data_IF_865841594366
#
_entry.id   IF_865841594366
#
_cell.length_a   1.000
_cell.length_b   1.000
_cell.length_c   1.000
_cell.angle_alpha   90.00
_cell.angle_beta   90.00
_cell.angle_gamma   90.00
#
_symmetry.space_group_name_H-M   'P 1'
#
loop_
_entity.id
_entity.type
_entity.pdbx_description
1 polymer ?
#
# COMPACT_ATOMS: atom_id res chain seq x y z
N UNK A 1 15.43 5.52 15.22
CA UNK A 1 14.91 4.34 16.21
C UNK A 1 13.66 3.81 15.24
N UNK A 2 13.99 3.08 14.63
CA UNK A 2 13.43 2.36 13.24
C UNK A 2 12.63 1.26 13.81
N UNK A 3 11.11 1.89 14.45
CA UNK A 3 10.54 0.53 15.09
C UNK A 3 10.07 -0.74 13.97
N UNK A 4 10.46 -1.61 14.05
CA UNK A 4 10.28 -2.84 13.01
C UNK A 4 8.90 -3.22 13.06
N UNK A 5 7.72 -2.49 11.79
CA UNK A 5 6.10 -2.57 11.74
C UNK A 5 6.48 -3.80 10.75
N UNK A 6 7.17 -5.14 10.93
CA UNK A 6 7.39 -6.01 10.26
C UNK A 6 6.14 -7.16 10.82
N UNK A 7 6.63 -7.12 12.21
CA UNK A 7 5.89 -8.71 13.18
C UNK A 7 4.31 -8.95 12.84
N UNK A 8 3.93 -7.85 13.44
CA UNK A 8 2.13 -7.82 13.24
C UNK A 8 1.10 -8.21 11.77
N UNK A 9 1.83 -7.36 10.70
CA UNK A 9 1.31 -7.29 9.39
C UNK A 9 0.94 -8.21 8.67
N UNK A 10 2.51 -8.95 8.95
CA UNK A 10 3.16 -10.68 8.43
C UNK A 10 2.01 -11.45 8.75
N UNK A 11 2.10 -11.21 10.04
CA UNK A 11 1.16 -12.58 10.55
C UNK A 11 -0.32 -12.26 10.30
N UNK A 12 -0.84 -10.73 10.28
CA UNK A 12 -1.92 -10.70 10.14
C UNK A 12 -2.55 -11.42 8.32
N UNK A 13 -1.85 -11.58 7.26
CA UNK A 13 -1.98 -11.88 5.81
C UNK A 13 -1.45 -12.68 5.40
N UNK A 14 -0.81 -14.08 6.68
CA UNK A 14 -0.27 -15.35 6.05
C UNK A 14 -1.01 -16.00 5.67
N UNK A 15 -2.59 -15.94 5.65
CA UNK A 15 -3.37 -16.81 5.25
C UNK A 15 -4.42 -16.51 4.54
N UNK A 16 -3.81 -15.15 3.41
CA UNK A 16 -4.64 -14.82 2.80
C UNK A 16 -4.68 -15.66 1.09
N UNK A 17 -3.62 -16.70 0.89
CA UNK A 17 -3.54 -17.00 -0.73
C UNK A 17 -5.29 -18.36 -0.79
N UNK A 18 -5.68 -19.00 0.55
CA UNK A 18 -6.58 -19.72 0.96
C UNK A 18 -7.96 -19.44 0.84
N UNK A 19 -7.82 -17.98 0.75
CA UNK A 19 -9.39 -16.80 1.06
C UNK A 19 -9.55 -16.79 -0.55
N UNK A 20 -11.32 -16.59 -0.34
CA UNK A 20 -11.46 -16.41 -1.90
C UNK A 20 -11.10 -14.55 -1.28
N UNK A 21 -11.32 -13.96 -3.20
CA UNK A 21 -11.13 -12.81 -3.11
C UNK A 21 -11.41 -11.89 -2.25
N UNK A 22 -12.96 -11.83 -1.65
CA UNK A 22 -13.78 -11.30 -1.21
C UNK A 22 -13.77 -10.94 0.11
N UNK A 23 -13.43 -12.15 1.07
CA UNK A 23 -12.54 -12.13 2.15
C UNK A 23 -11.13 -11.57 2.83
N UNK A 24 -10.46 -11.57 1.69
CA UNK A 24 -9.39 -11.33 1.19
C UNK A 24 -9.20 -9.64 1.73
N UNK A 25 -9.98 -8.95 0.71
CA UNK A 25 -10.36 -7.52 0.19
C UNK A 25 -11.06 -7.09 1.86
N UNK A 26 -12.06 -7.77 2.33
CA UNK A 26 -12.26 -7.88 3.76
C UNK A 26 -11.62 -7.53 4.67
N UNK A 27 -10.85 -8.44 5.19
CA UNK A 27 -9.53 -8.26 5.87
C UNK A 27 -8.76 -6.98 5.62
N UNK A 28 -8.28 -7.04 4.12
CA UNK A 28 -7.35 -6.01 3.91
C UNK A 28 -8.01 -5.03 4.60
N UNK A 29 -9.22 -4.06 4.28
CA UNK A 29 -9.98 -2.79 4.55
C UNK A 29 -10.25 -3.11 6.00
N UNK A 30 -10.11 -4.15 7.13
CA UNK A 30 -10.49 -4.13 8.49
C UNK A 30 -9.15 -3.61 8.95
N UNK A 31 -8.14 -4.37 8.47
CA UNK A 31 -6.90 -3.94 9.24
C UNK A 31 -6.08 -2.89 8.57
N UNK A 32 -6.46 -2.37 7.54
CA UNK A 32 -6.20 -1.05 7.53
C UNK A 32 -6.87 -0.12 8.29
N UNK A 33 -8.32 -0.02 8.13
CA UNK A 33 -9.08 0.89 9.25
C UNK A 33 -8.33 0.83 10.25
N UNK A 34 -8.37 -0.43 11.52
CA UNK A 34 -7.57 -0.51 12.75
C UNK A 34 -6.60 0.39 12.85
N UNK A 35 -5.57 0.13 11.74
CA UNK A 35 -4.30 0.56 11.52
C UNK A 35 -4.10 2.69 11.61
N UNK A 36 -5.03 2.91 10.63
CA UNK A 36 -5.55 3.89 10.83
C UNK A 36 -6.12 4.71 12.01
N UNK A 37 -7.02 4.15 12.64
CA UNK A 37 -7.34 4.39 14.09
C UNK A 37 -6.71 4.25 15.12
N UNK A 38 -5.28 3.57 14.84
CA UNK A 38 -4.46 3.35 15.97
C UNK A 38 -3.94 4.90 16.62
N UNK A 39 -3.51 5.81 15.79
CA UNK A 39 -2.87 7.18 16.36
C UNK A 39 -3.71 8.31 16.59
N UNK A 40 -5.19 7.99 16.69
CA UNK A 40 -5.97 8.57 17.67
C UNK A 40 -6.57 8.41 18.71
N UNK A 41 -5.77 7.28 19.16
CA UNK A 41 -6.78 6.92 20.10
C UNK A 41 -5.49 7.84 21.07
N UNK A 42 -4.49 7.71 20.94
CA UNK A 42 -3.54 8.41 22.25
C UNK A 42 -3.19 9.77 22.26
N UNK A 43 -3.85 10.56 21.33
CA UNK A 43 -4.15 11.76 21.38
C UNK A 43 -5.78 11.56 22.60
N UNK A 44 -5.52 11.75 24.10
CA UNK A 44 -6.98 11.97 24.63
C UNK A 44 -6.79 13.51 24.62
N UNK A 45 -7.13 13.92 23.58
CA UNK A 45 -7.97 15.22 23.25
C UNK A 45 -9.42 15.07 23.77
N UNK A 46 -10.25 16.04 24.67
CA UNK A 46 -11.29 15.65 24.84
C UNK A 46 -12.38 15.42 23.82
N UNK A 47 -13.09 13.96 24.27
CA UNK A 47 -14.24 13.78 22.94
C UNK A 47 -15.27 14.84 23.69
N UNK A 48 -15.29 15.76 22.62
CA UNK A 48 -16.53 16.78 22.77
C UNK A 48 -15.91 17.32 21.10
N UNK A 49 -15.99 16.57 19.60
CA UNK A 49 -17.05 16.69 18.80
C UNK A 49 -16.40 15.12 18.02
N UNK A 50 -17.27 14.45 17.63
CA UNK A 50 -17.77 13.50 16.69
C UNK A 50 -17.23 14.05 15.01
N UNK A 51 -16.08 14.39 14.73
CA UNK A 51 -15.53 14.92 13.77
C UNK A 51 -14.97 14.11 13.11
N UNK A 52 -15.64 12.96 12.43
CA UNK A 52 -15.58 12.54 10.83
C UNK A 52 -14.34 11.87 9.92
N UNK A 53 -13.92 10.97 10.65
CA UNK A 53 -12.75 10.71 10.43
C UNK A 53 -11.85 10.49 9.28
N UNK A 54 -13.42 10.34 8.09
CA UNK A 54 -13.00 10.31 6.77
C UNK A 54 -12.61 11.57 6.35
N UNK A 55 -12.62 12.67 7.17
CA UNK A 55 -12.30 14.54 6.42
C UNK A 55 -11.00 14.87 7.18
N UNK A 56 -10.20 13.68 7.88
CA UNK A 56 -9.12 13.81 8.40
C UNK A 56 -8.16 13.24 7.24
N UNK A 57 -7.47 13.85 6.85
CA UNK A 57 -6.32 14.06 5.62
C UNK A 57 -5.33 12.29 6.19
N UNK A 58 -4.99 13.02 7.29
CA UNK A 58 -3.95 11.85 8.37
C UNK A 58 -4.16 10.07 8.39
N UNK A 59 -5.88 10.32 8.88
CA UNK A 59 -6.52 8.93 8.63
C UNK A 59 -6.84 8.40 7.10
N UNK A 60 -6.78 9.45 5.93
CA UNK A 60 -7.36 8.56 4.79
C UNK A 60 -5.42 8.35 3.94
N UNK A 61 -4.90 8.90 4.14
CA UNK A 61 -2.97 8.69 4.16
C UNK A 61 -3.07 7.14 4.89
N UNK A 62 -2.73 6.97 5.92
CA UNK A 62 -3.16 5.74 6.63
C UNK A 62 -3.77 4.76 6.52
N UNK A 63 -5.32 4.89 5.90
CA UNK A 63 -6.17 3.72 5.42
C UNK A 63 -5.10 3.08 4.17
N UNK A 64 -5.00 4.20 3.43
CA UNK A 64 -4.43 4.00 1.80
C UNK A 64 -3.10 3.27 2.17
N UNK A 65 -2.09 3.52 2.92
CA UNK A 65 -1.31 2.82 3.05
C UNK A 65 -1.22 1.51 3.69
N UNK A 66 -2.37 1.25 4.45
CA UNK A 66 -2.63 0.16 5.13
C UNK A 66 -3.31 -0.91 3.77
N UNK A 67 -4.04 0.03 2.86
CA UNK A 67 -4.68 -1.07 1.72
C UNK A 67 -3.67 -1.72 1.13
N UNK A 68 -2.50 -0.83 1.17
CA UNK A 68 -1.68 -0.89 -0.20
C UNK A 68 -0.44 -2.31 0.42
N UNK A 69 -0.30 -2.11 1.77
CA UNK A 69 0.17 -2.90 2.76
C UNK A 69 -0.07 -4.63 2.40
N UNK A 70 -1.41 -4.46 3.02
CA UNK A 70 -2.59 -5.68 2.60
C UNK A 70 -2.50 -6.56 1.33
N UNK A 71 -2.40 -5.18 0.25
CA UNK A 71 -2.24 -5.73 -1.09
C UNK A 71 -0.95 -6.35 -1.57
N UNK A 72 0.14 -5.44 -0.96
CA UNK A 72 1.34 -5.87 -1.06
C UNK A 72 2.11 -7.72 -0.83
N UNK A 73 0.91 -7.74 0.87
CA UNK A 73 1.18 -9.11 1.01
C UNK A 73 0.49 -9.79 0.11
N UNK A 74 -0.54 -9.84 -0.29
CA UNK A 74 -1.30 -10.82 -1.30
C UNK A 74 -0.49 -11.29 -2.54
N UNK A 75 -0.20 -9.69 -3.15
CA UNK A 75 0.26 -10.50 -4.84
C UNK A 75 1.88 -11.10 -4.60
N UNK A 76 2.68 -10.66 -3.11
CA UNK A 76 3.81 -11.01 -3.08
C UNK A 76 3.63 -12.56 -2.80
N UNK A 77 2.52 -12.87 -1.53
CA UNK A 77 2.58 -14.87 -1.50
C UNK A 77 1.43 -15.36 -2.16
N UNK A 78 1.00 -14.60 -3.21
CA UNK A 78 0.41 -15.35 -5.05
C UNK A 78 1.36 -15.59 -6.05
N UNK A 79 2.43 -15.12 -6.16
CA UNK A 79 3.19 -15.13 -6.94
C UNK A 79 4.82 -15.15 -6.86
N UNK A 80 5.52 -16.16 -6.78
CA UNK A 80 7.02 -16.79 -6.62
C UNK A 80 8.32 -15.48 -7.50
N UNK A 81 7.61 -15.02 -8.03
CA UNK A 81 8.53 -14.08 -9.22
C UNK A 81 8.55 -12.66 -8.66
N UNK A 82 7.77 -12.35 -7.36
CA UNK A 82 7.56 -10.83 -6.66
C UNK A 82 9.03 -10.82 -5.49
N UNK A 83 9.64 -10.46 -6.35
CA UNK A 83 10.73 -10.43 -5.24
C UNK A 83 10.94 -9.11 -4.10
N UNK A 84 10.22 -7.84 -4.37
CA UNK A 84 9.92 -7.04 -3.72
C UNK A 84 9.03 -6.07 -3.84
N UNK A 85 8.15 -5.62 -2.73
CA UNK A 85 7.04 -4.46 -3.53
C UNK A 85 7.18 -2.83 -2.88
N UNK A 86 7.33 -1.71 -2.86
CA UNK A 86 7.27 -0.11 -2.65
C UNK A 86 6.02 0.37 -3.02
N UNK A 87 6.28 1.24 -1.86
CA UNK A 87 5.18 2.38 -2.17
C UNK A 87 6.33 3.85 -2.22
N UNK A 88 5.66 4.18 -3.31
CA UNK A 88 6.54 5.69 -3.97
C UNK A 88 4.83 6.68 -3.90
N UNK A 89 5.42 7.71 -2.75
CA UNK A 89 4.53 8.59 -2.69
C UNK A 89 5.14 9.85 -3.77
N UNK A 90 4.42 10.58 -4.32
CA UNK A 90 5.10 11.01 -5.32
C UNK A 90 5.25 12.85 -4.23
N UNK A 91 6.20 13.22 -4.48
CA UNK A 91 6.74 14.18 -3.36
C UNK A 91 6.15 15.33 -3.71
N UNK A 92 4.74 15.85 -3.28
CA UNK A 92 4.43 16.93 -3.34
C UNK A 92 5.34 17.74 -2.17
N UNK A 93 5.93 18.99 -2.23
CA UNK A 93 7.19 19.68 -1.39
C UNK A 93 5.85 20.41 -0.51
N UNK A 94 4.76 19.31 0.53
CA UNK A 94 4.15 20.07 1.35
C UNK A 94 4.80 20.11 2.84
N UNK A 95 5.23 21.26 2.80
CA UNK A 95 6.30 22.17 3.68
C UNK A 95 5.24 22.00 5.38
N UNK A 96 3.85 21.52 5.37
CA UNK A 96 3.57 21.71 6.52
C UNK A 96 1.73 20.50 6.14
N UNK A 97 1.85 19.53 7.20
CA UNK A 97 0.34 19.13 7.57
C UNK A 97 -0.84 19.16 6.70
N UNK A 98 -0.43 20.56 7.03
CA UNK A 98 -2.06 21.28 6.44
C UNK A 98 -2.31 21.77 5.32
N UNK A 99 -1.22 21.41 4.42
CA UNK A 99 -0.98 21.50 2.99
C UNK A 99 -1.43 20.37 2.66
N UNK A 100 -1.50 19.16 2.81
CA UNK A 100 -2.30 17.50 1.99
C UNK A 100 -2.93 18.17 1.64
N UNK A 101 -3.65 18.53 0.25
CA UNK A 101 -4.69 18.41 -0.90
C UNK A 101 -4.65 16.77 -0.72
N UNK A 102 -6.09 16.64 -0.48
CA UNK A 102 -6.65 15.17 -0.97
C UNK A 102 -6.76 14.43 -2.40
N UNK A 103 -5.91 15.63 -3.55
CA UNK A 103 -5.22 14.86 -4.83
C UNK A 103 -3.72 14.25 -4.58
N UNK A 104 -3.51 14.88 -3.10
CA UNK A 104 -1.93 14.43 -3.45
C UNK A 104 -2.53 13.27 -2.88
N UNK A 105 -3.41 13.00 -2.00
CA UNK A 105 -3.45 11.60 -1.38
C UNK A 105 -3.78 10.03 -2.35
N UNK A 106 -4.33 10.94 -3.40
CA UNK A 106 -4.42 10.06 -5.04
C UNK A 106 -2.98 9.46 -5.68
N UNK A 107 -2.03 9.91 -5.27
CA UNK A 107 -0.50 10.05 -5.81
C UNK A 107 0.38 8.94 -5.60
N UNK A 108 0.00 8.42 -4.72
CA UNK A 108 0.76 7.13 -4.03
C UNK A 108 0.61 6.00 -4.94
N UNK A 109 1.40 5.05 -5.21
CA UNK A 109 1.95 4.19 -6.26
C UNK A 109 2.41 2.91 -5.49
N UNK A 110 1.98 1.58 -6.11
CA UNK A 110 2.51 0.31 -5.45
C UNK A 110 3.25 -0.11 -6.49
N UNK A 111 4.78 0.12 -6.23
CA UNK A 111 6.05 -0.18 -7.39
C UNK A 111 6.45 -1.82 -6.82
N UNK A 112 6.28 -2.70 -7.73
CA UNK A 112 6.04 -3.89 -7.87
C UNK A 112 7.49 -4.84 -8.61
N UNK A 113 8.88 -5.22 -7.77
CA UNK A 113 9.81 -5.47 -9.29
C UNK A 113 9.56 -7.10 -8.42
N UNK A 114 9.62 -7.45 -9.95
CA UNK A 114 9.44 -8.82 -10.48
C UNK A 114 10.19 -9.53 -11.12
N UNK A 115 10.94 -10.89 -10.88
CA UNK A 115 11.96 -11.53 -11.83
C UNK A 115 11.44 -11.70 -13.69
N UNK A 116 9.88 -11.38 -14.12
CA UNK A 116 9.94 -11.67 -15.20
C UNK A 116 8.04 -11.16 -14.92
N UNK A 117 7.32 -11.00 -16.15
CA UNK A 117 5.96 -10.04 -16.03
C UNK A 117 5.36 -11.23 -16.02
N UNK A 118 3.79 -11.01 -15.72
CA UNK A 118 3.19 -12.06 -15.66
C UNK A 118 2.02 -11.34 -15.83
N UNK A 119 0.99 -12.15 -17.16
CA UNK A 119 -0.31 -12.02 -17.11
C UNK A 119 -1.11 -11.85 -16.00
N UNK A 120 -0.99 -13.03 -15.30
CA UNK A 120 -1.96 -13.55 -14.07
C UNK A 120 -1.49 -12.41 -12.70
N UNK A 121 -0.41 -12.39 -12.79
CA UNK A 121 -0.05 -11.02 -11.46
C UNK A 121 -1.28 -9.86 -12.25
N UNK A 122 -0.66 -9.89 -13.10
CA UNK A 122 -1.35 -8.38 -13.40
C UNK A 122 -3.12 -8.16 -13.28
N UNK A 123 -3.72 -8.97 -14.06
CA UNK A 123 -4.55 -9.28 -13.63
C UNK A 123 -5.11 -9.70 -12.09
N UNK A 124 -4.46 -10.13 -11.42
CA UNK A 124 -5.03 -10.50 -9.71
C UNK A 124 -4.55 -9.18 -9.55
N UNK A 125 -3.77 -8.33 -9.94
CA UNK A 125 -3.86 -6.74 -9.09
C UNK A 125 -4.79 -6.22 -9.68
N UNK A 126 -5.14 -6.02 -10.89
CA UNK A 126 -6.07 -5.32 -11.38
C UNK A 126 -7.42 -5.42 -10.69
N UNK A 127 -7.84 -7.17 -10.43
CA UNK A 127 -8.85 -7.14 -9.68
C UNK A 127 -9.03 -7.22 -8.53
N UNK A 128 -7.79 -7.13 -7.66
CA UNK A 128 -7.54 -6.58 -6.31
C UNK A 128 -7.95 -5.28 -6.01
N UNK A 129 -7.60 -4.30 -7.25
CA UNK A 129 -7.59 -2.73 -6.87
C UNK A 129 -9.23 -2.36 -7.14
N UNK A 130 -9.17 -3.10 -7.87
CA UNK A 130 -11.38 -3.16 -8.32
C UNK A 130 -11.99 -3.80 -7.31
N UNK A 131 -11.85 -4.68 -6.35
CA UNK A 131 -12.84 -5.03 -5.32
C UNK A 131 -12.07 -4.17 -4.07
N UNK A 132 -11.25 -3.67 -3.67
CA UNK A 132 -10.86 -2.40 -2.74
C UNK A 132 -11.87 -1.23 -2.90
N UNK A 133 -11.88 -0.99 -4.25
CA UNK A 133 -12.36 0.44 -4.42
C UNK A 133 -13.13 -0.02 -4.50
N UNK A 134 -14.79 -1.04 -4.04
CA UNK A 134 -15.91 -1.41 -4.16
C UNK A 134 -16.05 -1.35 -2.73
N UNK A 135 -15.67 -2.27 -2.14
CA UNK A 135 -15.07 -2.34 -0.32
C UNK A 135 -15.05 -0.66 0.16
N UNK A 136 -13.72 -0.11 -0.09
CA UNK A 136 -14.07 1.40 0.33
C UNK A 136 -15.01 2.12 -0.23
N UNK A 137 -15.80 2.01 -0.95
CA UNK A 137 -16.89 3.10 -1.08
C UNK A 137 -18.28 2.48 -0.23
N UNK A 138 -18.33 1.65 -0.15
CA UNK A 138 -19.35 1.26 1.31
C UNK A 138 -19.14 1.83 2.40
N UNK A 139 -17.61 2.49 2.43
CA UNK A 139 -17.47 3.44 3.59
C UNK A 139 -18.19 4.77 3.89
N UNK A 140 -18.58 5.56 4.97
CA UNK A 140 -18.95 6.78 4.65
C UNK A 140 -18.82 7.81 4.13
N UNK A 141 -18.91 8.75 3.86
CA UNK A 141 -18.47 9.64 3.31
C UNK A 141 -16.74 9.95 2.92
N UNK A 142 -16.62 8.57 2.47
CA UNK A 142 -14.69 8.14 1.92
C UNK A 142 -14.23 9.21 0.96
N UNK A 143 -13.31 9.80 1.54
CA UNK A 143 -12.84 10.86 0.17
C UNK A 143 -11.93 10.32 -0.97
N UNK A 144 -12.13 8.83 -0.66
CA UNK A 144 -11.22 8.05 -1.28
C UNK A 144 -11.91 7.36 -2.77
N UNK A 145 -13.23 7.94 -2.36
CA UNK A 145 -14.21 6.99 -3.42
C UNK A 145 -14.23 7.37 -4.90
N UNK A 146 -13.66 8.98 -4.99
CA UNK A 146 -13.60 9.71 -6.25
C UNK A 146 -12.22 8.90 -7.05
N UNK A 147 -12.09 8.15 -6.40
CA UNK A 147 -10.39 7.68 -7.26
C UNK A 147 -10.98 6.02 -7.70
N UNK A 148 -10.53 6.15 -9.47
CA UNK A 148 -10.47 4.49 -10.25
C UNK A 148 -9.63 3.62 -9.58
N UNK A 149 -8.48 3.71 -8.64
CA UNK A 149 -8.21 3.08 -8.65
C UNK A 149 -7.17 3.63 -7.24
N UNK A 150 -6.93 2.90 -6.62
CA UNK A 150 -6.54 2.49 -4.59
C UNK A 150 -5.25 2.26 -4.88
N UNK A 151 -4.69 1.01 -5.58
CA UNK A 151 -3.57 0.58 -5.42
C UNK A 151 -2.22 1.26 -6.72
N UNK A 152 -2.93 1.69 -7.73
CA UNK A 152 -2.01 2.15 -9.00
C UNK A 152 -0.94 1.13 -9.47
N UNK A 153 -0.70 0.00 -9.35
CA UNK A 153 0.39 -0.92 -9.37
C UNK A 153 1.04 -1.06 -10.96
N UNK A 154 2.05 -0.63 -10.64
CA UNK A 154 3.49 -0.41 -11.22
C UNK A 154 4.28 -1.68 -11.42
N UNK A 155 4.68 -2.34 -12.37
CA UNK A 155 5.31 -3.79 -12.25
C UNK A 155 6.40 -3.63 -13.21
N UNK A 156 7.83 -3.54 -12.44
CA UNK A 156 9.11 -3.51 -12.83
C UNK A 156 10.03 -4.71 -12.77
N UNK A 157 10.67 -4.87 -13.85
CA UNK A 157 11.83 -6.31 -14.30
C UNK A 157 12.98 -6.07 -13.77
N UNK A 158 13.85 -6.83 -13.01
CA UNK A 158 15.27 -6.47 -12.88
C UNK A 158 16.14 -6.15 -14.13
N UNK A 159 16.07 -6.28 -15.18
CA UNK A 159 15.92 -5.81 -16.58
C UNK A 159 15.89 -4.32 -16.27
N UNK A 160 14.34 -3.63 -15.97
CA UNK A 160 14.26 -2.16 -15.92
C UNK A 160 15.34 -1.46 -15.06
N UNK A 161 15.73 -2.06 -13.09
CA UNK A 161 16.22 -1.87 -12.72
C UNK A 161 18.09 -1.54 -13.58
N UNK A 162 18.69 -2.30 -14.15
CA UNK A 162 19.99 -2.41 -14.55
C UNK A 162 19.81 -1.37 -15.75
N UNK A 163 18.52 -1.04 -16.43
CA UNK A 163 18.98 -0.28 -17.67
C UNK A 163 18.42 1.22 -17.24
N UNK A 164 17.99 1.17 -15.61
CA UNK A 164 17.40 2.45 -15.07
C UNK A 164 16.22 3.11 -15.80
N UNK A 165 15.16 1.95 -16.56
CA UNK A 165 13.82 2.78 -17.18
C UNK A 165 12.95 2.97 -16.28
N UNK A 166 12.28 3.71 -16.44
CA UNK A 166 11.04 4.24 -16.04
C UNK A 166 11.12 4.43 -14.62
N UNK A 167 10.11 3.88 -13.90
CA UNK A 167 9.87 4.07 -12.30
C UNK A 167 11.10 3.37 -11.91
N UNK A 168 11.64 2.82 -12.45
CA UNK A 168 12.69 1.80 -11.66
C UNK A 168 14.07 2.64 -11.11
N UNK A 169 14.06 3.81 -12.23
CA UNK A 169 14.93 4.61 -11.80
C UNK A 169 15.00 5.10 -10.27
N UNK A 170 13.33 5.53 -9.71
CA UNK A 170 13.25 5.31 -8.55
C UNK A 170 14.44 4.55 -7.34
N UNK A 171 14.46 3.61 -7.49
CA UNK A 171 15.17 2.42 -6.41
C UNK A 171 16.80 2.59 -6.85
N UNK A 172 17.02 3.40 -7.71
CA UNK A 172 18.98 4.13 -7.51
C UNK A 172 18.71 5.34 -6.78
N UNK A 173 17.30 6.30 -6.51
CA UNK A 173 17.08 7.28 -6.11
C UNK A 173 17.86 7.95 -4.61
N UNK A 174 18.97 8.91 -4.56
CA UNK A 174 19.40 9.20 -3.34
C UNK A 174 18.20 10.21 -2.49
N UNK A 175 18.09 10.86 -3.49
CA UNK A 175 17.07 11.87 -2.55
C UNK A 175 15.68 11.61 -2.08
N UNK A 176 14.80 10.62 -2.97
CA UNK A 176 13.60 10.18 -2.78
C UNK A 176 13.64 8.77 -2.80
N UNK A 177 14.27 7.59 -2.11
CA UNK A 177 14.09 6.24 -2.30
C UNK A 177 12.51 5.83 -1.72
N UNK A 178 12.23 4.88 -2.82
CA UNK A 178 10.89 4.15 -2.65
C UNK A 178 10.63 3.67 -1.05
N UNK A 179 9.49 3.52 -0.50
CA UNK A 179 9.31 2.95 0.72
C UNK A 179 9.55 1.45 0.60
N UNK A 180 10.07 0.39 1.02
CA UNK A 180 9.62 -0.87 0.95
C UNK A 180 8.73 -1.53 2.22
N UNK A 181 7.72 -1.92 1.26
CA UNK A 181 6.51 -2.22 2.41
C UNK A 181 6.59 -3.94 2.41
N UNK A 182 7.08 -5.13 1.33
CA UNK A 182 7.65 -6.28 1.49
C UNK A 182 8.54 -6.34 0.27
N UNK A 183 9.32 -7.88 0.88
CA UNK A 183 10.66 -8.13 0.29
C UNK A 183 10.90 -9.06 0.46
N UNK A 184 11.10 -10.28 -0.43
CA UNK A 184 11.25 -11.92 -0.55
C UNK A 184 12.67 -11.47 0.36
N UNK A 185 12.40 -12.57 1.24
CA UNK A 185 13.92 -13.07 2.20
C UNK A 185 14.78 -13.83 1.06
N UNK A 186 15.65 -13.27 0.66
CA UNK A 186 17.09 -13.77 -0.06
C UNK A 186 17.50 -15.18 0.82
N UNK A 187 16.97 -16.01 0.77
CA UNK A 187 17.37 -17.50 1.34
C UNK A 187 18.90 -17.73 0.16
N UNK A 188 19.99 -17.29 0.99
CA UNK A 188 21.19 -17.55 0.33
C UNK A 188 21.69 -18.26 -0.99
N UNK A 189 22.07 -17.21 -1.66
CA UNK A 189 23.16 -17.94 -2.69
C UNK A 189 23.67 -18.87 -2.47
N UNK A 190 23.93 -20.28 -2.86
CA UNK A 190 24.81 -20.76 -2.45
C UNK A 190 25.93 -20.53 -3.82
N UNK A 191 27.22 -19.70 -3.08
CA UNK A 191 28.27 -19.30 -3.48
C UNK A 191 28.42 -21.16 -4.21
#
# INVERSE_FOLDING_TARGET
>A
MMMMVRDETEVAFADLNMMHLQDIVETICSHALDRAYLPTARVKIKRSNEERPFQDMLFLKRLRVGLMQGAAYLLASSDDRVLSVYLIEETTQATSPAEIDPATIAKTNLLILVRSRSAALNALAEALDQALVREVAKLPESALIDHDSLLNPIFITEADVVQHKGYAMLLSSALAPPLIIWQRDEAECPV
#
